data_IF_406207571351
#
_entry.id   IF_406207571351
#
_cell.length_a   1.000
_cell.length_b   1.000
_cell.length_c   1.000
_cell.angle_alpha   90.00
_cell.angle_beta   90.00
_cell.angle_gamma   90.00
#
_symmetry.space_group_name_H-M   'P 1'
#
loop_
_entity.id
_entity.type
_entity.pdbx_description
1 polymer ?
#
# COMPACT_ATOMS: atom_id res chain seq x y z
N UNK A 1 9.27 17.40 5.83
CA UNK A 1 10.27 16.25 5.05
C UNK A 1 10.57 15.35 5.93
N UNK A 2 11.36 16.20 6.48
CA UNK A 2 12.84 15.64 7.26
C UNK A 2 12.56 14.70 8.44
N UNK A 3 11.46 15.33 9.12
CA UNK A 3 10.76 14.40 9.83
C UNK A 3 10.16 12.83 10.13
N UNK A 4 9.69 12.63 8.57
CA UNK A 4 9.32 11.00 8.38
C UNK A 4 10.09 10.16 8.16
N UNK A 5 11.47 10.81 7.52
CA UNK A 5 12.27 10.09 8.04
C UNK A 5 12.84 9.90 9.02
N UNK A 6 12.93 10.52 10.26
CA UNK A 6 13.44 10.26 11.59
C UNK A 6 11.76 9.41 12.23
N UNK A 7 10.86 9.46 11.67
CA UNK A 7 9.79 8.41 12.20
C UNK A 7 10.26 6.40 12.08
N UNK A 8 10.81 6.52 10.49
CA UNK A 8 11.08 5.60 9.85
C UNK A 8 11.53 4.60 10.69
N UNK A 9 12.83 4.66 11.03
CA UNK A 9 13.46 3.63 12.25
C UNK A 9 12.59 3.11 13.48
N UNK A 10 11.72 4.09 13.84
CA UNK A 10 10.67 3.90 15.20
C UNK A 10 9.51 2.24 14.52
N UNK A 11 9.08 2.94 13.04
CA UNK A 11 8.00 2.06 12.63
C UNK A 11 8.85 0.57 12.33
N UNK A 12 9.91 1.00 11.86
CA UNK A 12 10.38 -0.36 11.67
C UNK A 12 10.93 -1.22 12.63
N UNK A 13 11.69 -0.80 14.27
CA UNK A 13 11.65 -1.37 14.83
C UNK A 13 10.15 -2.00 15.82
N UNK A 14 9.28 -1.32 15.49
CA UNK A 14 7.73 -2.00 15.72
C UNK A 14 7.42 -2.93 15.15
N UNK A 15 7.25 -2.53 13.92
CA UNK A 15 6.77 -3.75 13.39
C UNK A 15 7.61 -5.25 12.73
N UNK A 16 9.09 -5.02 12.89
CA UNK A 16 9.88 -5.74 12.90
C UNK A 16 9.71 -6.70 13.94
N UNK A 17 9.75 -6.15 15.72
CA UNK A 17 9.33 -6.70 16.77
C UNK A 17 7.80 -7.65 16.66
N UNK A 18 7.19 -6.64 16.47
CA UNK A 18 5.63 -7.45 16.16
C UNK A 18 5.94 -8.53 15.51
N UNK A 19 5.97 -8.35 14.23
CA UNK A 19 5.67 -9.65 12.92
C UNK A 19 6.92 -10.43 12.99
N UNK A 20 8.26 -10.11 13.46
CA UNK A 20 9.24 -10.88 13.26
C UNK A 20 8.69 -12.70 12.95
N UNK A 21 9.59 -13.42 12.91
CA UNK A 21 9.04 -15.30 12.91
C UNK A 21 9.66 -15.33 14.30
N UNK A 22 9.74 -15.09 15.50
CA UNK A 22 10.04 -16.01 16.43
C UNK A 22 9.25 -16.65 17.14
N UNK A 23 9.48 -18.07 17.50
CA UNK A 23 8.43 -18.69 18.04
C UNK A 23 7.84 -17.75 19.39
N UNK A 24 6.35 -17.38 19.01
CA UNK A 24 5.62 -16.86 20.53
C UNK A 24 5.48 -17.87 21.59
N UNK A 25 5.99 -17.74 22.52
CA UNK A 25 5.06 -18.15 23.93
C UNK A 25 3.40 -17.73 23.88
N UNK A 26 2.98 -17.87 24.90
CA UNK A 26 1.54 -17.49 25.03
C UNK A 26 1.14 -15.73 25.63
N UNK A 27 2.64 -15.32 26.08
CA UNK A 27 2.64 -14.11 26.70
C UNK A 27 2.76 -13.15 25.57
N UNK A 28 3.43 -13.71 24.70
CA UNK A 28 4.03 -12.76 23.18
C UNK A 28 2.95 -12.40 22.51
N UNK A 29 1.76 -13.33 22.24
CA UNK A 29 0.74 -12.53 21.46
C UNK A 29 -0.30 -10.97 21.87
N UNK A 30 -0.42 -11.06 23.12
CA UNK A 30 -0.51 -9.55 23.90
C UNK A 30 -0.07 -8.50 23.44
N UNK A 31 1.62 -9.08 23.87
CA UNK A 31 2.93 -7.97 23.23
C UNK A 31 2.50 -7.42 22.14
N UNK A 32 2.60 -8.46 21.11
CA UNK A 32 2.64 -7.90 19.68
C UNK A 32 1.32 -7.51 19.31
N UNK A 33 0.26 -7.88 19.22
CA UNK A 33 -1.07 -6.86 18.96
C UNK A 33 -0.97 -5.45 20.13
N UNK A 34 -0.21 -5.04 20.99
CA UNK A 34 -0.49 -4.02 21.74
C UNK A 34 0.89 -3.12 20.67
N UNK A 35 1.58 -3.93 19.99
CA UNK A 35 2.64 -3.08 19.52
C UNK A 35 2.18 -2.95 17.83
N UNK A 36 1.48 -3.64 17.39
CA UNK A 36 0.71 -3.12 16.48
C UNK A 36 -0.44 -1.98 16.60
N UNK A 37 -1.14 -2.04 17.59
CA UNK A 37 -2.09 -0.93 17.47
C UNK A 37 -1.30 0.62 18.07
N UNK A 38 -0.50 0.09 18.51
CA UNK A 38 0.80 1.53 18.67
C UNK A 38 1.11 2.31 17.31
N UNK A 39 1.45 0.51 16.72
CA UNK A 39 1.75 1.05 15.48
C UNK A 39 0.64 2.17 14.33
N UNK A 40 -0.14 1.48 14.93
CA UNK A 40 -1.41 2.15 14.17
C UNK A 40 -1.53 3.57 14.10
N UNK A 41 -1.52 3.73 15.92
CA UNK A 41 -2.15 4.47 16.51
C UNK A 41 -0.85 5.95 16.23
N UNK A 42 0.29 5.46 15.84
CA UNK A 42 1.31 6.33 15.26
C UNK A 42 0.88 7.03 13.48
N UNK A 43 0.91 5.91 12.96
CA UNK A 43 0.52 5.80 11.32
C UNK A 43 -0.34 7.19 11.31
N UNK A 44 -1.93 7.01 12.06
CA UNK A 44 -3.24 7.79 11.82
C UNK A 44 -2.25 9.27 12.49
N UNK A 45 -1.80 9.17 13.64
CA UNK A 45 -1.37 10.62 14.37
C UNK A 45 -0.58 11.14 12.51
N UNK A 46 0.62 10.54 12.26
CA UNK A 46 1.56 11.25 11.14
C UNK A 46 1.01 11.83 10.08
N UNK A 47 -0.06 10.77 9.46
CA UNK A 47 -1.35 10.93 8.58
C UNK A 47 -2.05 12.29 8.37
N UNK A 48 -2.10 12.41 10.09
CA UNK A 48 -2.86 13.86 10.19
C UNK A 48 -2.04 15.00 10.55
N UNK A 49 -0.89 14.85 10.64
CA UNK A 49 -0.54 15.88 10.85
C UNK A 49 0.44 16.14 9.25
N UNK A 50 0.73 15.18 8.68
CA UNK A 50 1.09 15.55 7.81
C UNK A 50 0.19 16.16 6.24
N UNK A 51 -0.87 16.22 6.54
CA UNK A 51 -2.05 16.57 5.70
C UNK A 51 -2.76 17.93 6.46
N UNK A 52 -2.35 18.04 8.09
CA UNK A 52 -2.77 19.58 8.74
C UNK A 52 -1.26 20.42 7.69
N UNK A 53 -0.74 19.81 7.39
CA UNK A 53 0.54 20.82 7.20
C UNK A 53 0.39 20.72 5.10
N UNK A 54 0.07 19.95 4.67
CA UNK A 54 -0.65 19.84 3.48
C UNK A 54 -1.61 21.55 3.67
N UNK A 55 -2.60 21.24 3.83
CA UNK A 55 -4.01 22.20 4.17
C UNK A 55 -3.48 23.81 4.34
N UNK A 56 -2.32 23.89 4.65
CA UNK A 56 -1.61 25.18 4.65
C UNK A 56 -0.05 25.64 3.58
N UNK A 57 -0.76 24.67 3.05
CA UNK A 57 0.69 24.84 2.04
C UNK A 57 1.74 24.82 2.18
N UNK A 58 2.45 24.00 3.18
CA UNK A 58 3.36 23.96 3.81
C UNK A 58 4.48 22.25 3.05
N UNK A 59 3.46 21.46 2.75
CA UNK A 59 3.83 19.94 2.03
C UNK A 59 2.93 20.09 0.31
N UNK A 60 3.73 19.62 -0.37
CA UNK A 60 2.85 19.39 -1.76
C UNK A 60 2.78 17.41 -1.26
N UNK A 61 1.60 17.19 -1.63
CA UNK A 61 1.05 15.80 -2.01
C UNK A 61 1.07 14.95 -3.05
N UNK A 62 0.85 15.71 -4.02
CA UNK A 62 1.08 15.76 -5.73
C UNK A 62 2.08 14.75 -6.16
N UNK A 63 1.83 13.18 -6.11
CA UNK A 63 3.04 11.85 -6.47
C UNK A 63 3.62 12.24 -7.21
N UNK A 64 3.01 13.30 -8.48
CA UNK A 64 4.03 14.10 -10.21
C UNK A 64 5.09 14.86 -9.49
N UNK A 65 4.95 15.75 -8.33
CA UNK A 65 5.59 16.75 -8.00
C UNK A 65 7.39 16.05 -7.12
N UNK A 66 8.17 16.00 -7.96
CA UNK A 66 9.73 15.44 -7.60
C UNK A 66 9.75 15.80 -5.65
N UNK A 67 9.36 16.92 -4.96
CA UNK A 67 9.60 17.15 -3.81
C UNK A 67 8.25 16.93 -2.61
N UNK A 68 7.32 15.85 -3.60
CA UNK A 68 5.85 15.37 -2.85
C UNK A 68 6.57 14.79 -1.52
N UNK A 69 5.41 14.65 -0.61
CA UNK A 69 5.40 13.94 0.79
C UNK A 69 3.97 13.04 0.61
N UNK A 70 3.39 12.58 -0.38
CA UNK A 70 2.40 11.86 -1.21
C UNK A 70 2.15 10.63 -0.21
N UNK A 71 3.39 9.85 0.59
CA UNK A 71 3.16 8.51 0.92
C UNK A 71 4.80 9.21 2.41
N UNK A 72 4.44 8.04 2.98
CA UNK A 72 5.95 7.52 4.26
C UNK A 72 5.82 5.97 4.64
N UNK A 73 6.89 5.75 4.91
CA UNK A 73 6.93 4.11 5.48
C UNK A 73 6.50 4.15 6.91
N UNK A 74 5.86 3.13 6.87
CA UNK A 74 5.03 2.81 8.35
C UNK A 74 5.80 1.80 8.66
N UNK A 75 6.83 0.92 7.84
CA UNK A 75 7.97 0.07 9.04
C UNK A 75 8.15 -0.94 7.88
N UNK A 76 8.76 -1.99 8.57
CA UNK A 76 9.23 -2.91 7.69
C UNK A 76 9.96 -4.20 8.68
N UNK A 77 9.63 -5.47 8.22
CA UNK A 77 9.47 -6.67 8.87
C UNK A 77 10.14 -8.03 8.06
N UNK A 78 9.87 -9.12 8.78
CA UNK A 78 10.33 -10.59 7.69
C UNK A 78 9.86 -11.53 7.84
N UNK A 79 9.34 -11.77 7.22
CA UNK A 79 8.25 -13.11 6.64
C UNK A 79 9.16 -14.24 6.02
N UNK A 80 9.63 -15.34 6.83
CA UNK A 80 10.70 -16.28 6.28
C UNK A 80 12.08 -15.53 5.47
N UNK A 81 11.65 -15.66 3.96
CA UNK A 81 12.75 -15.38 2.80
C UNK A 81 12.45 -13.79 2.42
N UNK A 82 11.75 -13.02 3.12
CA UNK A 82 11.06 -12.15 2.31
C UNK A 82 11.29 -11.02 3.67
N UNK A 83 11.48 -9.61 2.54
CA UNK A 83 11.27 -8.56 3.64
C UNK A 83 10.05 -7.86 2.83
N UNK A 84 9.64 -7.52 3.75
CA UNK A 84 8.09 -6.53 3.54
C UNK A 84 8.60 -4.95 4.12
N UNK A 85 8.61 -4.36 3.17
CA UNK A 85 8.71 -2.31 3.43
C UNK A 85 7.58 -2.48 3.04
N UNK A 86 6.84 -1.17 4.16
CA UNK A 86 5.17 -0.84 3.88
C UNK A 86 5.10 0.77 4.08
N UNK A 87 4.23 0.94 3.34
CA UNK A 87 4.05 2.74 2.81
C UNK A 87 2.46 2.71 2.97
N UNK A 88 2.18 4.08 3.06
CA UNK A 88 0.67 4.62 3.86
C UNK A 88 0.91 5.92 2.57
N UNK A 89 0.13 6.14 1.67
CA UNK A 89 -0.83 7.23 1.13
C UNK A 89 -1.33 8.12 1.61
N UNK A 90 -0.91 9.48 2.18
CA UNK A 90 -1.62 10.09 2.65
C UNK A 90 -3.13 10.67 1.70
N UNK A 91 -3.53 10.61 1.39
CA UNK A 91 -4.30 11.07 0.16
C UNK A 91 -4.72 9.60 -0.71
N UNK A 92 -6.02 9.85 -1.24
CA UNK A 92 -6.14 8.80 -2.64
C UNK A 92 -5.28 9.07 -3.38
N UNK A 93 -4.29 8.33 -4.10
CA UNK A 93 -3.63 8.62 -5.62
C UNK A 93 -4.33 7.80 -6.46
N UNK A 94 -4.48 8.04 -7.77
CA UNK A 94 -4.38 7.47 -8.93
C UNK A 94 -3.08 6.37 -8.54
N UNK A 95 -3.62 4.74 -9.72
CA UNK A 95 -3.00 3.81 -9.39
C UNK A 95 -1.93 3.93 -10.43
N UNK A 96 -1.70 4.43 -11.58
CA UNK A 96 -1.47 4.88 -12.30
C UNK A 96 -0.85 6.54 -12.69
N UNK A 97 0.24 7.37 -12.62
CA UNK A 97 0.37 8.67 -12.74
C UNK A 97 -0.26 9.23 -14.07
N UNK A 98 -0.57 8.91 -14.84
CA UNK A 98 -0.87 9.48 -16.19
C UNK A 98 -2.32 8.53 -16.52
N UNK A 99 -2.89 7.53 -16.34
CA UNK A 99 -3.98 6.94 -16.62
C UNK A 99 -4.86 7.28 -15.49
N UNK A 100 -6.36 7.69 -15.65
CA UNK A 100 -7.06 7.51 -14.79
C UNK A 100 -7.79 5.98 -14.88
N UNK A 101 -7.68 4.98 -14.17
CA UNK A 101 -7.63 3.57 -14.32
C UNK A 101 -9.27 3.69 -12.92
N UNK A 102 -9.97 4.65 -12.64
CA UNK A 102 -10.80 4.73 -11.83
C UNK A 102 -9.84 3.69 -10.30
N UNK A 103 -8.86 3.52 -10.23
CA UNK A 103 -8.54 2.58 -8.93
C UNK A 103 -7.68 3.50 -8.23
N UNK A 104 -7.85 3.92 -6.91
CA UNK A 104 -6.90 4.75 -5.74
C UNK A 104 -5.89 4.32 -5.00
N UNK A 105 -4.30 4.53 -4.96
CA UNK A 105 -3.97 3.26 -3.75
C UNK A 105 -3.83 4.31 -2.26
N UNK A 106 -3.87 3.25 -1.57
CA UNK A 106 -3.83 3.26 -0.43
C UNK A 106 -2.80 2.98 0.34
N UNK A 107 -2.16 2.09 0.01
CA UNK A 107 -0.56 1.41 0.95
C UNK A 107 -0.19 0.71 -0.66
N UNK A 108 1.45 0.90 -0.08
CA UNK A 108 1.93 0.01 -1.33
C UNK A 108 3.21 -1.27 -0.08
N UNK A 109 3.76 -2.33 -0.75
CA UNK A 109 4.12 -2.82 -0.11
C UNK A 109 5.12 -3.49 -0.94
N UNK A 110 6.64 -3.16 -0.84
CA UNK A 110 7.33 -3.50 -1.65
C UNK A 110 7.91 -5.00 -1.01
N UNK A 111 8.21 -6.39 -1.43
CA UNK A 111 8.58 -7.46 -1.15
C UNK A 111 9.86 -7.53 -2.23
N UNK A 112 10.57 -8.03 -1.07
CA UNK A 112 12.01 -8.50 -1.75
C UNK A 112 12.50 -9.72 -1.37
N UNK A 113 12.60 -10.78 -2.05
CA UNK A 113 13.40 -12.27 -1.76
C UNK A 113 15.02 -11.97 -1.31
N UNK A 114 15.04 -12.45 -0.23
CA UNK A 114 16.56 -12.58 0.53
C UNK A 114 17.22 -14.04 -0.01
N UNK A 115 17.95 -14.04 -0.64
CA UNK A 115 19.43 -15.13 -0.85
C UNK A 115 20.25 -15.11 -0.12
N UNK A 116 20.92 -16.00 -0.04
CA UNK A 116 22.37 -15.99 0.66
C UNK A 116 23.50 -15.44 -0.26
N UNK A 117 23.20 -15.27 -1.74
CA UNK A 117 23.93 -14.93 -2.51
C UNK A 117 23.47 -13.72 -3.18
N UNK A 118 24.09 -12.60 -3.05
CA UNK A 118 23.78 -10.84 -3.17
C UNK A 118 23.30 -10.39 -4.22
N UNK A 119 22.87 -11.43 -5.14
CA UNK A 119 22.19 -11.36 -6.40
C UNK A 119 20.47 -11.06 -5.91
N UNK A 120 20.24 -9.63 -5.90
CA UNK A 120 19.23 -9.02 -5.57
C UNK A 120 18.00 -9.75 -6.23
N UNK A 121 17.25 -10.13 -6.05
CA UNK A 121 15.83 -10.55 -7.15
C UNK A 121 14.82 -9.14 -7.37
N UNK A 122 14.42 -9.62 -8.16
CA UNK A 122 13.59 -8.54 -8.60
C UNK A 122 12.63 -8.18 -7.58
N UNK A 123 12.39 -6.73 -7.23
CA UNK A 123 11.29 -6.39 -5.94
C UNK A 123 9.54 -6.57 -6.18
N UNK A 124 9.25 -7.05 -5.90
CA UNK A 124 7.55 -7.39 -6.34
C UNK A 124 6.97 -5.62 -5.71
N UNK A 125 6.17 -5.02 -6.08
CA UNK A 125 5.41 -3.85 -5.71
C UNK A 125 3.81 -4.48 -5.34
N UNK A 126 3.02 -4.58 -4.69
CA UNK A 126 1.50 -4.93 -4.06
C UNK A 126 0.72 -3.64 -3.63
N UNK A 127 -0.50 -3.18 -3.91
CA UNK A 127 -1.40 -2.19 -3.44
C UNK A 127 -1.94 -2.35 -2.75
N UNK A 128 -2.55 -1.88 -1.99
CA UNK A 128 -4.21 -1.72 -1.03
C UNK A 128 -4.66 -0.51 -2.06
N UNK A 129 -5.30 -0.97 -2.92
CA UNK A 129 -6.25 -0.09 -3.37
C UNK A 129 -7.56 0.06 -3.59
N UNK A 130 -8.24 1.40 -3.82
CA UNK A 130 -9.84 0.74 -3.72
C UNK A 130 -10.37 1.73 -4.67
N UNK A 131 -11.86 0.88 -5.54
CA UNK A 131 -12.16 1.77 -6.91
C UNK A 131 -14.04 1.90 -6.20
N UNK A 132 -14.33 3.21 -6.65
CA UNK A 132 -15.81 3.38 -6.42
C UNK A 132 -16.64 2.81 -7.32
N UNK A 133 -17.39 1.89 -7.14
CA UNK A 133 -18.07 1.43 -7.80
C UNK A 133 -19.94 1.63 -7.93
N UNK A 134 -20.91 1.91 -8.51
CA UNK A 134 -22.65 1.76 -8.71
C UNK A 134 -22.89 1.29 -7.97
N UNK A 135 -23.66 1.94 -6.63
CA UNK A 135 -24.19 0.91 -6.04
C UNK A 135 -26.00 0.63 -6.37
N UNK A 136 -26.26 -0.48 -7.30
CA UNK A 136 -27.23 -1.12 -8.21
C UNK A 136 -28.54 -1.49 -6.88
N UNK A 137 -28.06 -1.21 -5.61
CA UNK A 137 -28.98 -1.37 -4.59
C UNK A 137 -29.76 -0.42 -4.10
N UNK A 138 -29.42 0.55 -4.06
CA UNK A 138 -29.94 2.01 -3.77
C UNK A 138 -31.52 1.97 -4.41
N UNK A 139 -32.05 1.57 -3.19
CA UNK A 139 -33.83 2.08 -3.88
C UNK A 139 -34.25 3.13 -4.39
N UNK A 140 -34.44 2.74 -5.82
CA UNK A 140 -35.83 3.77 -6.34
C UNK A 140 -37.31 4.45 -5.63
N UNK A 141 -36.42 4.90 -4.90
CA UNK A 141 -37.40 5.56 -3.71
C UNK A 141 -37.48 7.09 -4.09
N UNK A 142 -38.36 7.99 -4.47
CA UNK A 142 -38.83 9.50 -4.24
C UNK A 142 -37.61 10.42 -5.07
N UNK A 143 -38.66 10.75 -6.26
CA UNK A 143 -38.28 11.46 -7.16
C UNK A 143 -37.49 12.85 -6.69
N UNK A 144 -36.22 13.46 -7.69
CA UNK A 144 -36.19 14.38 -7.67
C UNK A 144 -34.75 15.05 -8.66
N UNK A 145 -34.79 15.67 -9.07
CA UNK A 145 -34.07 16.64 -10.37
C UNK A 145 -32.66 16.35 -9.70
N UNK A 146 -31.70 16.05 -10.40
CA UNK A 146 -30.10 16.18 -9.75
C UNK A 146 -29.64 15.11 -9.84
N UNK A 147 -28.14 14.91 -10.35
CA UNK A 147 -27.13 13.69 -10.54
C UNK A 147 -26.66 13.79 -9.27
N UNK A 148 -27.10 13.24 -8.51
CA UNK A 148 -26.48 12.82 -7.12
C UNK A 148 -25.34 11.99 -6.73
N UNK A 149 -24.01 12.81 -6.85
CA UNK A 149 -23.11 11.57 -6.76
C UNK A 149 -23.17 10.60 -5.27
N UNK A 150 -24.05 10.34 -4.83
CA UNK A 150 -24.72 10.14 -3.55
C UNK A 150 -24.53 8.42 -3.56
N UNK A 151 -24.20 7.84 -4.67
CA UNK A 151 -24.82 6.26 -4.82
C UNK A 151 -23.40 5.38 -5.47
N UNK A 152 -21.95 5.30 -5.05
CA UNK A 152 -21.50 4.42 -4.99
C UNK A 152 -20.59 3.98 -3.80
N UNK A 153 -20.43 2.48 -4.19
CA UNK A 153 -19.49 2.16 -2.99
C UNK A 153 -18.26 2.01 -3.23
N UNK A 154 -17.47 2.32 -1.97
CA UNK A 154 -16.18 2.01 -2.44
C UNK A 154 -15.64 1.03 -1.82
N UNK A 155 -14.98 0.02 -2.85
CA UNK A 155 -14.51 -1.79 -2.63
C UNK A 155 -13.15 -1.46 -2.65
N UNK A 156 -12.57 -2.49 -1.57
CA UNK A 156 -11.39 -2.54 -1.52
C UNK A 156 -10.69 -3.66 -1.73
N UNK A 157 -9.21 -3.95 -2.22
CA UNK A 157 -8.46 -4.82 -2.93
C UNK A 157 -7.47 -4.65 -2.55
N UNK A 158 -6.44 -5.99 -2.46
CA UNK A 158 -4.98 -6.24 -2.46
C UNK A 158 -4.82 -6.58 -3.63
N UNK A 159 -4.17 -5.95 -4.64
CA UNK A 159 -3.09 -6.94 -6.09
C UNK A 159 -1.89 -6.43 -5.88
N UNK A 160 -0.97 -6.79 -7.34
CA UNK A 160 0.22 -6.80 -7.56
C UNK A 160 0.33 -6.01 -8.55
N UNK A 161 1.33 -5.04 -8.57
CA UNK A 161 2.32 -4.14 -10.09
C UNK A 161 2.76 -5.65 -10.48
N UNK A 162 2.08 -5.17 -11.92
CA UNK A 162 2.55 -6.14 -12.99
C UNK A 162 3.14 -5.25 -14.27
N UNK A 163 4.46 -5.06 -14.35
CA UNK A 163 4.99 -4.13 -15.64
C UNK A 163 4.78 -4.48 -16.97
N UNK A 164 3.55 -3.53 -17.90
CA UNK A 164 3.09 -3.80 -19.04
C UNK A 164 4.22 -2.93 -20.12
N UNK A 165 4.81 -1.63 -19.76
CA UNK A 165 5.40 -1.01 -20.71
C UNK A 165 6.28 -0.33 -19.26
N UNK A 166 8.10 -0.22 -20.01
CA UNK A 166 8.36 -0.75 -21.09
C UNK A 166 7.80 -2.82 -21.20
N UNK A 167 8.53 -3.33 -21.66
CA UNK A 167 8.31 -4.97 -22.23
C UNK A 167 9.69 -5.14 -21.08
N UNK A 168 8.61 -6.05 -19.93
CA UNK A 168 9.73 -6.84 -18.62
C UNK A 168 10.67 -7.62 -19.27
N UNK A 169 10.29 -8.61 -20.37
CA UNK A 169 10.99 -9.54 -21.13
C UNK A 169 11.87 -9.05 -22.08
N UNK A 170 11.80 -7.72 -22.61
CA UNK A 170 13.06 -7.05 -23.58
C UNK A 170 14.36 -6.65 -23.02
N UNK A 171 15.29 -7.11 -23.24
CA UNK A 171 16.36 -6.49 -22.94
C UNK A 171 17.09 -5.08 -23.75
N UNK A 172 15.96 -4.49 -24.32
CA UNK A 172 16.10 -3.74 -24.94
C UNK A 172 16.01 -2.39 -23.75
N UNK A 173 17.72 -1.58 -23.43
CA UNK A 173 17.58 -0.36 -22.85
C UNK A 173 16.73 0.98 -23.35
N UNK A 174 16.59 0.91 -24.62
CA UNK A 174 15.78 1.80 -25.59
C UNK A 174 14.44 1.96 -24.62
N UNK A 175 13.83 1.09 -24.25
CA UNK A 175 12.48 1.15 -24.17
C UNK A 175 12.41 1.75 -23.20
N UNK A 176 13.31 1.17 -21.91
CA UNK A 176 13.14 2.03 -20.60
C UNK A 176 13.95 3.53 -21.10
N UNK A 177 14.72 3.81 -21.56
CA UNK A 177 14.97 5.57 -21.96
C UNK A 177 13.74 5.71 -22.22
N UNK A 178 13.26 5.67 -23.50
CA UNK A 178 12.36 6.39 -24.58
C UNK A 178 11.03 5.98 -23.67
N UNK A 179 10.41 5.43 -22.34
CA UNK A 179 9.53 5.52 -21.52
C UNK A 179 9.36 6.65 -20.56
N UNK A 180 8.63 7.52 -21.11
CA UNK A 180 8.18 8.63 -19.92
C UNK A 180 7.94 8.39 -18.88
N UNK A 181 6.85 7.51 -18.68
CA UNK A 181 6.22 6.77 -17.14
C UNK A 181 5.67 4.83 -17.66
N UNK A 182 7.08 4.21 -16.75
CA UNK A 182 6.00 3.43 -16.83
C UNK A 182 4.49 2.80 -16.85
N UNK A 183 4.35 1.86 -17.40
CA UNK A 183 2.75 1.16 -17.01
C UNK A 183 2.66 0.02 -17.01
N UNK A 184 1.58 -0.47 -15.99
CA UNK A 184 1.62 -1.76 -15.38
C UNK A 184 -0.01 -1.87 -15.26
N UNK A 185 -0.29 -3.38 -15.07
CA UNK A 185 -1.68 -3.50 -15.10
C UNK A 185 -1.71 -4.15 -13.34
N UNK A 186 -3.27 -3.74 -12.80
CA UNK A 186 -3.11 -4.38 -11.61
C UNK A 186 -3.59 -5.39 -11.67
N UNK A 187 -2.72 -6.19 -11.13
CA UNK A 187 -3.18 -7.83 -10.70
C UNK A 187 -4.15 -8.05 -9.31
N UNK A 188 -5.63 -7.96 -9.13
CA UNK A 188 -5.90 -8.10 -8.22
C UNK A 188 -6.14 -9.32 -7.21
N UNK A 189 -5.67 -9.56 -6.14
CA UNK A 189 -5.14 -11.36 -5.74
C UNK A 189 -6.71 -11.32 -4.66
N UNK A 190 -6.75 -10.10 -4.09
CA UNK A 190 -7.41 -10.49 -2.36
C UNK A 190 -9.03 -9.06 -3.02
N UNK A 191 -9.97 -9.92 -2.69
CA UNK A 191 -11.16 -8.49 -2.30
C UNK A 191 -11.40 -8.41 -0.78
N UNK A 192 -11.34 -7.09 -0.60
CA UNK A 192 -11.89 -7.41 0.97
C UNK A 192 -12.85 -6.47 1.31
N UNK A 193 -13.81 -6.11 0.16
CA UNK A 193 -15.38 -5.33 0.65
C UNK A 193 -15.46 -4.07 0.82
N UNK A 194 -16.22 -3.04 1.27
CA UNK A 194 -16.80 -2.02 1.49
C UNK A 194 -15.42 -1.16 2.68
N UNK A 195 -15.08 -1.81 3.44
CA UNK A 195 -14.77 -1.30 4.51
C UNK A 195 -13.40 -1.27 4.84
N UNK A 196 -12.66 0.13 5.16
CA UNK A 196 -11.52 0.22 4.72
C UNK A 196 -10.61 -0.54 6.19
N UNK A 197 -9.51 -0.99 5.22
CA UNK A 197 -8.72 -2.14 6.82
C UNK A 197 -7.90 -0.94 7.56
N UNK A 198 -7.91 -1.54 8.31
CA UNK A 198 -6.29 -0.66 9.05
C UNK A 198 -4.62 -0.51 8.11
N UNK A 199 -4.19 -0.38 8.35
CA UNK A 199 -3.20 -0.51 7.72
C UNK A 199 -2.13 -2.15 8.69
N UNK A 200 -2.18 -2.50 9.67
CA UNK A 200 -1.86 -3.54 10.14
C UNK A 200 -2.70 -5.01 9.34
N UNK A 201 -3.75 -4.63 9.70
CA UNK A 201 -4.85 -5.70 9.15
C UNK A 201 -4.46 -6.21 7.40
N UNK A 202 -4.66 -5.11 6.92
CA UNK A 202 -4.41 -4.91 5.41
C UNK A 202 -2.90 -5.90 5.00
N UNK A 203 -1.98 -5.09 5.93
CA UNK A 203 -0.44 -6.04 5.84
C UNK A 203 -0.79 -7.71 6.41
N UNK A 204 -1.77 -7.98 7.45
CA UNK A 204 -1.79 -9.38 7.49
C UNK A 204 -2.33 -10.18 6.51
N UNK A 205 -3.46 -9.65 5.99
CA UNK A 205 -4.00 -10.37 4.28
C UNK A 205 -2.58 -10.43 3.49
N UNK A 206 -2.02 -9.22 3.03
CA UNK A 206 -0.67 -9.66 2.32
C UNK A 206 0.12 -10.67 3.08
N UNK A 207 0.41 -10.54 4.01
CA UNK A 207 1.39 -11.71 4.54
C UNK A 207 0.65 -13.41 4.54
N UNK A 208 -0.63 -13.27 4.59
CA UNK A 208 -1.25 -14.82 4.46
C UNK A 208 -1.11 -14.93 2.98
N UNK A 209 -1.39 -13.91 1.56
CA UNK A 209 -1.29 -14.01 0.40
C UNK A 209 -0.03 -14.77 0.17
N UNK A 210 1.05 -14.08 0.81
CA UNK A 210 2.74 -14.48 0.52
C UNK A 210 2.81 -15.88 1.09
N UNK A 211 2.32 -16.12 1.76
CA UNK A 211 2.77 -17.23 2.61
C UNK A 211 1.56 -18.18 1.78
N UNK A 212 0.74 -18.23 1.21
CA UNK A 212 0.16 -19.02 0.55
C UNK A 212 0.36 -19.40 -0.51
N UNK A 213 1.04 -18.49 -1.69
CA UNK A 213 1.87 -18.80 -2.56
C UNK A 213 3.76 -19.36 -2.54
N UNK A 214 3.80 -19.52 -1.38
CA UNK A 214 5.49 -19.98 -0.78
C UNK A 214 5.23 -21.53 -0.34
N UNK A 215 3.87 -21.92 -0.21
CA UNK A 215 3.65 -23.19 0.06
C UNK A 215 2.98 -23.94 -1.33
N UNK A 216 3.63 -23.41 -2.52
CA UNK A 216 3.04 -24.79 -3.98
C UNK A 216 4.10 -24.35 -4.83
N UNK A 217 5.39 -23.87 -3.92
CA UNK A 217 6.37 -24.34 -4.85
C UNK A 217 6.89 -25.38 -4.07
#
# INVERSE_FOLDING_TARGET
PSFLYTCQPYFNHLESTARSQHTPLPYDIYTRVNLLDFSQQLCDRLEQLVLTYASHNLLCLDESEPNSVSHFCIGQSQLGRLRLTVFRYCKPTPYLARVDTGLYKRMRWNVERLRDDQQQQAEEDYFLCYEDIPNIHAEADGGSQGVSHGNMARIWSIGQWVQVNPDPTTEDIYDWIICDVPQASYQRLLFLGSDEPSSCSATDYLQQLLLSHQTKD
#
